data_IF_454062730561
#
_entry.id   IF_454062730561
#
_cell.length_a   1.000
_cell.length_b   1.000
_cell.length_c   1.000
_cell.angle_alpha   90.00
_cell.angle_beta   90.00
_cell.angle_gamma   90.00
#
_symmetry.space_group_name_H-M   'P 1'
#
loop_
_entity.id
_entity.type
_entity.pdbx_description
1 polymer ?
#
# COMPACT_ATOMS: atom_id res chain seq x y z
N UNK A 1 -5.27 15.09 29.84
CA UNK A 1 -4.98 14.28 28.54
C UNK A 1 -4.02 14.85 27.95
N UNK A 2 -4.24 15.72 26.69
CA UNK A 2 -3.41 17.13 26.02
C UNK A 2 -2.32 17.25 26.25
N UNK A 3 -2.72 18.17 27.37
CA UNK A 3 -1.18 18.41 27.85
C UNK A 3 -0.18 17.82 27.96
N UNK A 4 -0.66 16.68 28.64
CA UNK A 4 -0.05 15.76 29.08
C UNK A 4 1.51 14.68 28.21
N UNK A 5 0.23 14.53 27.08
CA UNK A 5 0.95 14.25 25.79
C UNK A 5 2.36 14.93 25.32
N UNK A 6 1.40 16.61 24.99
CA UNK A 6 2.08 17.85 24.34
C UNK A 6 2.95 18.15 25.01
N UNK A 7 3.65 17.63 26.36
CA UNK A 7 4.42 17.93 27.18
C UNK A 7 5.55 17.10 26.87
N UNK A 8 5.38 15.76 26.43
CA UNK A 8 6.47 14.88 26.46
C UNK A 8 6.70 15.19 25.12
N UNK A 9 5.92 15.67 23.89
CA UNK A 9 6.41 15.41 22.89
C UNK A 9 6.98 16.80 22.28
N UNK A 10 6.62 17.81 23.23
CA UNK A 10 7.71 19.40 23.54
C UNK A 10 8.98 19.12 23.74
N UNK A 11 9.01 17.68 25.28
CA UNK A 11 10.37 17.65 25.73
C UNK A 11 11.36 16.62 24.69
N UNK A 12 10.29 15.36 23.86
CA UNK A 12 11.46 15.49 22.92
C UNK A 12 11.72 15.98 21.93
N UNK A 13 11.27 17.09 21.29
CA UNK A 13 11.82 17.68 20.49
C UNK A 13 12.22 19.42 21.03
N UNK A 14 12.86 19.03 22.53
CA UNK A 14 13.04 20.28 23.11
C UNK A 14 14.58 20.93 22.68
N UNK A 15 14.58 22.32 21.64
CA UNK A 15 16.05 22.12 20.61
C UNK A 15 17.61 22.55 21.78
N UNK A 16 16.92 22.80 23.48
CA UNK A 16 18.16 22.71 23.97
C UNK A 16 18.89 21.23 24.05
N UNK A 17 18.06 20.18 24.14
CA UNK A 17 18.53 19.41 24.32
C UNK A 17 19.26 18.72 22.42
N UNK A 18 19.18 19.10 21.36
CA UNK A 18 19.39 19.27 20.34
C UNK A 18 20.45 20.68 20.15
N UNK A 19 21.19 20.99 21.07
CA UNK A 19 22.28 22.36 20.94
C UNK A 19 23.61 21.66 21.03
N UNK A 20 23.83 21.99 19.73
CA UNK A 20 25.09 22.03 19.75
C UNK A 20 25.80 20.42 18.92
N UNK A 21 24.72 19.44 18.70
CA UNK A 21 24.52 18.53 17.71
C UNK A 21 24.93 19.10 15.94
N UNK A 22 25.58 18.10 15.32
CA UNK A 22 25.63 18.39 14.21
C UNK A 22 24.40 18.35 13.28
N UNK A 23 24.41 19.24 12.33
CA UNK A 23 23.17 19.53 11.54
C UNK A 23 23.25 18.06 10.14
N UNK A 24 24.43 18.29 9.85
CA UNK A 24 24.56 16.97 8.95
C UNK A 24 24.83 15.41 10.26
N UNK A 25 23.43 15.32 10.09
CA UNK A 25 23.71 13.66 11.13
C UNK A 25 23.87 12.18 9.86
N UNK A 26 24.93 11.58 10.10
CA UNK A 26 25.56 10.85 9.31
C UNK A 26 24.26 9.74 9.40
N UNK A 27 24.41 9.00 7.69
CA UNK A 27 23.25 8.26 7.22
C UNK A 27 23.14 7.22 8.42
N UNK A 28 23.92 6.55 9.35
CA UNK A 28 24.03 5.32 10.24
C UNK A 28 24.10 5.85 11.76
N UNK A 29 23.65 7.24 12.01
CA UNK A 29 23.57 7.27 13.33
C UNK A 29 21.94 7.01 13.48
N UNK A 30 21.93 6.35 15.03
CA UNK A 30 20.77 5.42 15.31
C UNK A 30 19.97 6.71 15.85
N UNK A 31 18.54 6.45 15.93
CA UNK A 31 17.74 7.99 16.78
C UNK A 31 18.08 7.75 18.38
N UNK A 32 18.25 8.40 18.87
CA UNK A 32 18.80 8.75 20.31
C UNK A 32 17.19 8.81 20.89
N UNK A 33 16.56 8.02 21.91
CA UNK A 33 16.04 8.05 22.75
C UNK A 33 16.12 8.81 23.88
N UNK A 34 15.55 10.01 23.48
CA UNK A 34 15.53 10.95 24.91
C UNK A 34 14.80 10.44 26.00
N UNK A 35 13.34 10.41 25.43
CA UNK A 35 12.56 9.96 26.57
C UNK A 35 12.68 8.29 26.74
N UNK A 36 12.41 7.92 27.78
CA UNK A 36 12.33 6.50 28.08
C UNK A 36 11.27 6.02 28.88
N UNK A 37 10.02 4.94 28.46
CA UNK A 37 8.62 4.69 29.29
C UNK A 37 9.07 3.38 29.82
N UNK A 38 8.78 3.22 30.97
CA UNK A 38 8.30 1.95 31.64
C UNK A 38 7.05 1.34 30.97
N UNK A 39 6.78 -0.42 31.06
CA UNK A 39 5.63 -0.52 30.49
C UNK A 39 4.56 -0.42 31.87
N UNK A 40 4.49 0.58 32.61
CA UNK A 40 3.45 0.70 33.17
C UNK A 40 3.08 2.26 32.91
N UNK A 41 4.42 3.08 32.60
CA UNK A 41 3.97 4.19 31.68
C UNK A 41 3.42 4.10 30.41
N UNK A 42 3.92 3.31 29.98
CA UNK A 42 3.23 2.87 28.16
C UNK A 42 1.62 2.88 28.66
N UNK A 43 1.19 1.94 29.72
CA UNK A 43 -0.43 1.71 29.67
C UNK A 43 -1.13 2.74 29.77
N UNK A 44 -0.22 3.58 30.64
CA UNK A 44 -1.24 4.98 31.31
C UNK A 44 -0.89 5.80 30.01
N UNK A 45 -0.06 5.94 28.93
CA UNK A 45 0.66 6.81 28.41
C UNK A 45 -0.79 6.28 27.35
N UNK A 46 -1.33 5.27 26.44
CA UNK A 46 -2.13 4.74 25.83
C UNK A 46 -3.19 4.93 26.19
N UNK A 47 -3.60 5.39 28.27
CA UNK A 47 -5.02 5.64 28.60
C UNK A 47 -5.18 7.04 27.91
N UNK A 48 -4.13 7.75 28.19
CA UNK A 48 -4.03 9.03 27.58
C UNK A 48 -4.32 9.42 26.30
N UNK A 49 -4.04 8.54 25.31
CA UNK A 49 -4.41 8.62 24.28
C UNK A 49 -5.56 8.62 23.51
N UNK A 50 -6.46 6.97 23.89
CA UNK A 50 -7.45 6.87 23.99
C UNK A 50 -8.18 7.74 24.72
N UNK A 51 -8.29 9.03 25.54
CA UNK A 51 -9.09 9.83 26.13
C UNK A 51 -9.43 10.77 25.25
N UNK A 52 -8.04 11.25 24.19
CA UNK A 52 -8.29 12.39 23.96
C UNK A 52 -9.05 12.10 22.43
N UNK A 53 -10.33 13.08 22.74
CA UNK A 53 -11.09 13.39 21.65
C UNK A 53 -10.63 13.16 20.34
N UNK A 54 -9.30 13.85 19.93
CA UNK A 54 -8.95 14.61 18.44
C UNK A 54 -8.65 13.29 18.13
N UNK A 55 -9.17 12.58 16.56
CA UNK A 55 -8.61 11.61 16.72
C UNK A 55 -7.71 11.71 15.46
N UNK A 56 -7.44 13.05 14.94
CA UNK A 56 -6.32 13.42 13.77
C UNK A 56 -5.13 13.36 14.49
N UNK A 57 -4.85 13.90 15.81
CA UNK A 57 -3.48 13.40 16.46
C UNK A 57 -3.41 12.26 16.80
N UNK A 58 -4.26 11.03 16.52
CA UNK A 58 -3.87 10.08 17.24
C UNK A 58 -2.91 9.11 16.26
N UNK A 59 -2.73 9.82 15.22
CA UNK A 59 -1.59 9.21 14.18
C UNK A 59 -0.11 9.77 14.70
N UNK A 60 -0.07 10.99 15.57
CA UNK A 60 0.96 11.84 15.88
C UNK A 60 1.47 11.14 17.33
N UNK A 61 0.19 10.98 18.27
CA UNK A 61 0.45 10.50 19.45
C UNK A 61 0.89 9.20 19.58
N UNK A 62 0.59 8.05 18.88
CA UNK A 62 0.93 6.54 18.61
C UNK A 62 2.31 6.93 17.82
N UNK A 63 2.70 7.75 17.30
CA UNK A 63 4.63 7.48 16.83
C UNK A 63 5.31 8.13 18.01
N UNK A 64 4.80 9.12 18.76
CA UNK A 64 5.42 10.05 19.66
C UNK A 64 5.37 8.57 21.17
N UNK A 65 4.79 7.71 20.91
CA UNK A 65 4.72 6.32 21.80
C UNK A 65 5.44 5.57 21.64
N UNK A 66 5.88 5.11 20.10
CA UNK A 66 6.66 4.36 19.29
C UNK A 66 8.11 4.96 19.67
N UNK A 67 8.29 6.04 19.86
CA UNK A 67 9.20 6.82 20.13
C UNK A 67 9.90 7.08 21.28
N UNK A 68 9.07 6.66 22.37
CA UNK A 68 9.33 6.96 23.84
C UNK A 68 9.99 5.44 24.48
N UNK A 69 10.08 4.40 23.80
CA UNK A 69 10.45 2.64 23.75
C UNK A 69 11.43 3.05 23.25
N UNK A 70 12.63 1.98 24.21
CA UNK A 70 13.92 1.23 23.97
C UNK A 70 13.85 0.56 22.51
N UNK A 71 13.20 0.15 22.44
CA UNK A 71 12.88 -0.67 21.19
C UNK A 71 11.40 -1.36 20.39
N UNK A 72 11.21 -0.97 19.59
CA UNK A 72 10.23 -1.09 18.57
C UNK A 72 9.30 -2.39 18.71
N UNK A 73 9.65 -3.49 19.43
CA UNK A 73 8.85 -4.81 19.97
C UNK A 73 9.24 -4.65 21.20
N UNK A 74 9.15 -3.93 22.14
CA UNK A 74 9.40 -3.49 23.62
C UNK A 74 7.85 -3.47 24.14
N UNK A 75 7.34 -4.18 24.73
CA UNK A 75 5.99 -4.34 25.23
C UNK A 75 5.13 -4.30 24.43
N UNK A 76 5.26 -4.71 23.20
CA UNK A 76 4.44 -4.43 22.04
C UNK A 76 3.23 -5.78 22.28
N UNK A 77 3.50 -7.07 22.58
CA UNK A 77 2.24 -7.72 23.90
C UNK A 77 1.52 -6.91 24.49
N UNK A 78 2.23 -6.79 25.13
CA UNK A 78 1.71 -5.47 26.23
C UNK A 78 0.74 -4.26 26.07
N UNK A 79 1.23 -4.13 24.88
CA UNK A 79 0.44 -2.81 24.49
C UNK A 79 -0.86 -2.71 23.60
N UNK A 80 -0.47 -4.52 22.81
CA UNK A 80 -1.60 -4.81 22.03
C UNK A 80 -2.64 -5.40 22.80
N UNK A 81 -2.34 -6.42 24.00
CA UNK A 81 -3.40 -6.92 25.23
C UNK A 81 -4.05 -5.73 25.86
N UNK A 82 -3.17 -4.76 26.16
CA UNK A 82 -4.24 -3.41 27.11
C UNK A 82 -4.64 -3.05 26.29
N UNK A 83 -4.87 -2.77 24.98
CA UNK A 83 -5.74 -1.71 24.00
C UNK A 83 -6.69 -2.89 23.66
N UNK A 84 -6.65 -3.67 23.33
CA UNK A 84 -7.62 -5.18 22.66
C UNK A 84 -8.96 -5.01 24.17
N UNK A 85 -7.80 -5.63 25.21
CA UNK A 85 -9.07 -5.35 26.33
C UNK A 85 -10.17 -4.64 26.25
N UNK A 86 -9.90 -3.29 26.01
CA UNK A 86 -10.87 -2.23 26.50
C UNK A 86 -12.22 -2.31 25.83
N UNK A 87 -11.61 -2.77 24.24
CA UNK A 87 -12.93 -3.02 23.36
C UNK A 87 -14.11 -2.20 22.76
N UNK A 88 -12.96 -1.08 22.98
CA UNK A 88 -13.54 0.83 22.58
C UNK A 88 -13.36 1.20 20.88
N UNK A 89 -14.02 1.67 20.50
CA UNK A 89 -13.60 2.14 19.23
C UNK A 89 -12.48 3.04 19.04
N UNK A 90 -11.91 3.49 19.89
CA UNK A 90 -10.89 4.84 19.99
C UNK A 90 -9.63 3.33 19.74
N UNK A 91 -9.58 2.76 20.82
CA UNK A 91 -8.50 1.50 20.91
C UNK A 91 -8.67 0.55 19.70
N UNK A 92 -9.62 0.48 19.19
CA UNK A 92 -9.49 0.12 17.75
C UNK A 92 -8.71 0.46 16.80
N UNK A 93 -9.07 1.97 16.80
CA UNK A 93 -8.18 2.84 15.93
C UNK A 93 -7.01 3.38 16.39
N UNK A 94 -6.52 3.06 17.77
CA UNK A 94 -5.04 2.82 18.00
C UNK A 94 -4.22 2.00 17.38
N UNK A 95 -5.07 0.50 17.69
CA UNK A 95 -4.16 -0.74 17.20
C UNK A 95 -3.99 -0.13 15.68
N UNK A 96 -5.33 0.09 15.10
CA UNK A 96 -4.81 0.55 13.37
C UNK A 96 -3.40 1.13 13.15
N UNK A 97 -3.19 2.45 14.28
CA UNK A 97 -2.26 3.40 13.35
C UNK A 97 -1.26 2.88 14.30
N UNK A 98 -0.98 1.84 15.30
CA UNK A 98 -0.15 0.97 15.40
C UNK A 98 0.62 0.33 14.77
N UNK A 99 -0.48 -0.22 14.02
CA UNK A 99 -0.12 -1.41 13.06
C UNK A 99 0.30 -0.50 11.65
N UNK A 100 0.04 0.63 11.35
CA UNK A 100 0.66 1.69 10.55
C UNK A 100 1.84 2.01 11.13
N UNK A 101 2.45 1.32 11.41
CA UNK A 101 3.39 2.16 12.17
C UNK A 101 4.40 1.00 12.45
N UNK A 102 4.23 -0.23 12.76
CA UNK A 102 5.10 -1.62 13.22
C UNK A 102 4.20 -2.60 12.47
N UNK A 103 4.19 -2.94 11.12
CA UNK A 103 3.41 -3.77 10.50
C UNK A 103 3.61 -5.51 11.03
N UNK A 104 4.72 -5.73 11.23
CA UNK A 104 5.41 -6.99 11.76
C UNK A 104 4.39 -7.42 13.32
N UNK A 105 3.59 -6.71 13.79
CA UNK A 105 3.03 -7.26 14.92
C UNK A 105 1.66 -7.91 14.48
N UNK A 106 1.32 -7.90 12.99
CA UNK A 106 0.20 -9.09 12.49
C UNK A 106 0.73 -10.01 12.58
N UNK A 107 1.97 -10.21 12.63
CA UNK A 107 2.59 -11.99 12.44
C UNK A 107 2.65 -12.40 14.07
N UNK A 108 2.71 -11.34 14.61
CA UNK A 108 3.17 -11.56 16.82
C UNK A 108 1.77 -11.86 17.27
N UNK A 109 0.72 -11.03 16.71
CA UNK A 109 -0.47 -10.82 17.41
C UNK A 109 -1.67 -11.42 16.30
N UNK A 110 -1.93 -12.47 16.12
CA UNK A 110 -2.95 -12.83 14.60
C UNK A 110 -4.26 -13.12 15.47
N UNK A 111 -4.44 -13.02 16.56
CA UNK A 111 -5.41 -13.07 17.66
C UNK A 111 -6.31 -11.35 17.03
N UNK A 112 -5.65 -10.77 16.83
CA UNK A 112 -6.38 -8.60 16.54
C UNK A 112 -6.78 -8.64 15.25
N UNK A 113 -7.08 -10.03 14.31
CA UNK A 113 -7.10 -9.75 12.83
C UNK A 113 -7.74 -8.30 12.23
N UNK A 114 -9.20 -7.83 13.52
CA UNK A 114 -9.69 -6.95 12.81
C UNK A 114 -9.68 -5.91 12.62
N UNK A 115 -7.75 -5.38 13.05
CA UNK A 115 -7.16 -4.58 13.13
C UNK A 115 -6.59 -4.29 11.68
N UNK A 116 -5.88 -5.65 11.15
CA UNK A 116 -5.23 -5.62 10.23
C UNK A 116 -6.54 -5.46 8.54
N UNK A 117 -6.89 -6.56 8.36
CA UNK A 117 -8.56 -6.59 7.58
C UNK A 117 -8.89 -4.78 7.26
N UNK A 118 -8.68 -4.10 8.33
CA UNK A 118 -10.20 -2.86 8.73
C UNK A 118 -9.01 -2.13 7.31
N UNK A 119 -10.38 -1.15 6.59
CA UNK A 119 -10.29 0.05 6.39
C UNK A 119 -9.69 0.97 6.56
N UNK A 120 -8.28 1.64 6.12
CA UNK A 120 -7.81 2.60 7.23
C UNK A 120 -6.61 3.88 6.30
N UNK A 121 -7.84 3.86 4.78
CA UNK A 121 -7.18 4.49 3.50
C UNK A 121 -7.52 5.85 4.27
N UNK A 122 -7.83 6.33 4.53
CA UNK A 122 -8.17 8.09 5.40
C UNK A 122 -7.18 8.31 6.43
N UNK A 123 -6.74 7.12 7.03
CA UNK A 123 -5.91 7.46 8.49
C UNK A 123 -4.46 7.87 7.84
N UNK A 124 -4.04 8.88 8.58
CA UNK A 124 -2.35 9.96 8.30
C UNK A 124 -1.12 9.58 8.95
N UNK A 125 -0.31 9.16 8.44
CA UNK A 125 0.98 9.15 9.10
C UNK A 125 1.26 7.97 8.94
N UNK A 126 1.14 6.98 8.15
CA UNK A 126 1.55 5.38 8.11
C UNK A 126 3.33 5.58 7.91
N UNK A 127 4.06 4.73 8.61
CA UNK A 127 5.16 4.42 8.44
C UNK A 127 5.43 3.51 7.05
N UNK A 128 4.38 2.31 7.39
CA UNK A 128 4.07 1.75 6.37
C UNK A 128 3.92 2.51 4.77
N UNK A 129 3.44 3.36 5.50
CA UNK A 129 3.01 3.99 3.31
C UNK A 129 4.38 4.72 3.06
N UNK A 130 5.32 4.98 3.86
CA UNK A 130 6.95 5.55 3.40
C UNK A 130 7.19 4.31 2.88
N UNK A 131 7.46 3.16 3.30
CA UNK A 131 8.34 2.06 2.82
C UNK A 131 7.65 0.93 1.72
N UNK A 132 6.15 1.50 1.45
CA UNK A 132 5.45 0.43 0.78
C UNK A 132 5.83 1.60 -0.92
N UNK A 133 5.29 2.90 -0.85
CA UNK A 133 5.63 3.89 -1.37
C UNK A 133 7.27 3.66 -1.71
N UNK A 134 8.53 3.74 -1.10
CA UNK A 134 10.10 3.21 -1.74
C UNK A 134 9.87 2.26 -2.55
N UNK A 135 9.33 0.93 -2.27
CA UNK A 135 9.53 -0.02 -2.83
C UNK A 135 8.71 0.20 -4.33
N UNK A 136 7.77 0.49 -4.54
CA UNK A 136 6.72 0.88 -5.86
C UNK A 136 7.63 1.88 -6.73
N UNK A 137 8.28 2.70 -6.37
CA UNK A 137 9.18 3.85 -6.42
C UNK A 137 10.43 3.67 -7.34
N UNK A 138 10.74 2.52 -6.39
CA UNK A 138 12.19 1.97 -6.99
C UNK A 138 12.01 0.95 -7.74
N UNK A 139 10.71 0.28 -7.97
CA UNK A 139 10.97 -0.82 -8.84
C UNK A 139 10.22 0.20 -10.30
N UNK A 140 9.37 1.21 -10.36
CA UNK A 140 9.19 1.83 -11.10
C UNK A 140 10.03 2.59 -12.08
N UNK A 141 10.99 2.67 -10.94
CA UNK A 141 12.82 3.47 -11.93
C UNK A 141 13.90 2.53 -12.23
N UNK A 142 13.50 1.27 -12.30
CA UNK A 142 14.26 0.76 -12.74
C UNK A 142 14.47 0.01 -14.11
N UNK A 143 14.82 0.98 -14.67
CA UNK A 143 14.81 1.17 -16.39
C UNK A 143 16.35 1.17 -16.48
N UNK A 144 17.20 1.18 -16.09
CA UNK A 144 18.84 0.67 -16.27
C UNK A 144 18.80 -0.37 -16.65
N UNK A 145 19.81 -0.99 -17.42
CA UNK A 145 19.54 -2.64 -17.48
C UNK A 145 20.43 -3.76 -16.30
N UNK A 146 21.67 -3.05 -15.81
CA UNK A 146 22.28 -3.25 -15.02
C UNK A 146 21.60 -3.53 -13.61
N UNK A 147 20.95 -2.65 -13.43
CA UNK A 147 20.03 -2.32 -11.79
C UNK A 147 18.89 -3.24 -12.01
N UNK A 148 18.26 -3.37 -12.89
CA UNK A 148 17.47 -4.18 -13.37
C UNK A 148 17.63 -5.54 -12.90
N UNK A 149 18.66 -6.18 -13.97
CA UNK A 149 19.33 -7.32 -13.66
C UNK A 149 19.60 -8.13 -12.46
N UNK A 150 19.97 -7.16 -11.69
CA UNK A 150 20.55 -7.11 -10.61
C UNK A 150 19.22 -6.98 -9.53
N UNK A 151 18.14 -6.41 -9.20
CA UNK A 151 17.67 -6.00 -8.27
C UNK A 151 15.97 -5.97 -8.63
N UNK A 152 15.46 -6.62 -10.16
CA UNK A 152 14.59 -6.66 -10.53
C UNK A 152 13.75 -8.02 -9.62
N UNK A 153 14.31 -9.13 -10.15
CA UNK A 153 14.15 -10.56 -9.32
C UNK A 153 13.39 -10.31 -7.42
N UNK A 154 14.20 -9.30 -6.91
CA UNK A 154 14.50 -9.50 -5.32
C UNK A 154 13.22 -8.43 -4.79
N UNK A 155 13.36 -7.30 -5.69
CA UNK A 155 11.69 -6.34 -5.49
C UNK A 155 10.12 -6.75 -5.90
N UNK A 156 10.59 -7.47 -7.52
CA UNK A 156 9.42 -8.15 -7.16
C UNK A 156 9.19 -9.15 -6.00
N UNK A 157 9.74 -10.22 -5.48
CA UNK A 157 9.18 -11.09 -4.21
C UNK A 157 8.71 -10.42 -3.20
N UNK A 158 9.69 -9.34 -3.02
CA UNK A 158 9.33 -8.15 -1.56
C UNK A 158 7.72 -7.83 -1.95
N UNK A 159 7.70 -7.08 -3.00
CA UNK A 159 6.67 -6.56 -3.25
C UNK A 159 5.29 -8.01 -3.15
N UNK A 160 5.74 -8.58 -3.90
CA UNK A 160 3.95 -9.93 -3.60
C UNK A 160 4.10 -10.53 -2.35
N UNK A 161 5.71 -10.67 -1.75
CA UNK A 161 5.35 -10.93 -0.25
C UNK A 161 4.71 -9.76 0.92
N UNK A 162 5.09 -8.52 0.42
CA UNK A 162 3.96 -7.41 1.30
C UNK A 162 2.68 -7.52 1.01
N UNK A 163 2.25 -7.55 -0.60
CA UNK A 163 0.71 -8.16 -1.16
C UNK A 163 0.33 -8.76 -0.51
N UNK A 164 1.11 -10.37 -0.12
CA UNK A 164 0.53 -11.45 0.45
C UNK A 164 -0.16 -11.05 2.02
N UNK A 165 1.35 -10.52 2.49
CA UNK A 165 1.31 -10.43 3.82
C UNK A 165 0.39 -9.10 4.62
N UNK A 166 0.19 -7.91 3.85
CA UNK A 166 -0.20 -7.11 4.13
C UNK A 166 -0.69 -6.05 3.35
N UNK A 167 -2.21 -6.73 2.64
CA UNK A 167 -2.69 -6.07 1.80
C UNK A 167 -3.12 -5.04 1.77
N UNK A 168 -3.24 -4.36 2.78
CA UNK A 168 -3.97 -3.06 3.51
C UNK A 168 -2.97 -2.44 3.34
N UNK A 169 -1.75 -2.46 2.94
CA UNK A 169 -0.66 -1.19 3.04
C UNK A 169 -0.35 -1.03 1.50
N UNK A 170 -0.72 -2.24 0.37
CA UNK A 170 -0.87 -1.70 -0.97
C UNK A 170 -1.79 -1.28 -1.24
N UNK A 171 -3.17 -1.19 -0.90
CA UNK A 171 -4.37 -0.86 -1.62
C UNK A 171 -4.32 0.34 -1.14
N UNK A 172 -3.61 1.30 0.01
CA UNK A 172 -3.44 2.60 0.32
C UNK A 172 -2.86 3.07 -1.05
N UNK A 173 -1.88 2.74 -1.51
CA UNK A 173 -0.74 2.81 -2.70
C UNK A 173 -1.30 3.18 -4.16
N UNK A 174 -2.40 2.61 -4.56
CA UNK A 174 -3.34 2.35 -5.60
C UNK A 174 -3.27 3.19 -6.82
N UNK A 175 -3.03 4.62 -6.14
CA UNK A 175 -3.18 5.59 -6.90
C UNK A 175 -2.22 5.85 -7.15
N UNK A 176 -0.62 5.48 -6.13
CA UNK A 176 0.70 5.54 -6.56
C UNK A 176 0.89 4.38 -7.68
N UNK A 177 -0.07 3.13 -7.69
CA UNK A 177 0.07 2.42 -8.78
C UNK A 177 0.13 2.77 -10.41
N UNK A 178 -1.38 3.23 -10.21
CA UNK A 178 -1.63 3.86 -11.07
C UNK A 178 -1.02 4.88 -11.73
N UNK A 179 -0.77 6.10 -10.47
CA UNK A 179 0.19 7.31 -11.19
C UNK A 179 1.45 6.54 -11.74
N UNK A 180 1.96 5.36 -11.53
CA UNK A 180 3.36 5.02 -11.86
C UNK A 180 3.05 4.23 -13.04
N UNK A 181 2.02 3.97 -13.72
CA UNK A 181 2.08 3.15 -15.15
C UNK A 181 1.57 4.63 -16.25
N UNK A 182 0.57 6.00 -15.98
CA UNK A 182 0.24 6.39 -16.44
C UNK A 182 1.12 7.56 -17.17
N UNK A 183 0.77 7.20 -18.50
CA UNK A 183 2.17 8.25 -19.84
C UNK A 183 2.54 6.84 -20.43
N UNK A 184 3.04 5.91 -19.66
CA UNK A 184 4.13 4.66 -20.09
C UNK A 184 3.66 4.50 -21.55
N UNK A 185 1.95 3.71 -21.34
CA UNK A 185 1.42 3.67 -22.36
C UNK A 185 1.28 3.76 -23.63
N UNK A 186 1.97 5.21 -23.49
CA UNK A 186 1.73 5.97 -24.79
C UNK A 186 3.40 6.25 -25.86
N UNK A 187 4.33 5.55 -24.95
CA UNK A 187 5.34 5.36 -25.34
C UNK A 187 5.83 4.58 -26.77
N UNK A 188 7.00 4.91 -27.50
CA UNK A 188 7.00 3.43 -28.39
C UNK A 188 7.60 2.45 -27.74
N UNK A 189 7.02 1.30 -28.94
CA UNK A 189 7.40 -0.21 -28.35
C UNK A 189 8.96 -0.55 -28.40
N UNK A 190 10.14 0.76 -28.84
CA UNK A 190 11.09 0.32 -28.21
C UNK A 190 11.72 0.78 -26.83
N UNK A 191 10.74 2.01 -26.74
CA UNK A 191 11.05 2.55 -25.21
C UNK A 191 10.50 1.64 -24.01
N UNK A 192 9.13 1.51 -24.50
CA UNK A 192 8.65 0.45 -23.43
C UNK A 192 9.46 -1.18 -23.62
N UNK A 193 10.46 -1.67 -24.26
CA UNK A 193 11.38 -2.75 -24.51
C UNK A 193 12.60 -2.54 -23.91
N UNK A 194 13.44 -1.39 -24.16
CA UNK A 194 14.36 -0.52 -23.42
C UNK A 194 14.63 -0.02 -22.10
N UNK A 195 13.23 -0.09 -21.90
CA UNK A 195 12.99 0.81 -20.10
C UNK A 195 12.69 0.11 -19.36
N UNK A 196 11.96 -1.41 -19.87
CA UNK A 196 12.11 -2.72 -19.32
C UNK A 196 10.15 -2.51 -18.70
N UNK A 197 9.40 -1.20 -19.11
CA UNK A 197 8.05 -0.38 -18.95
C UNK A 197 7.34 -1.85 -18.80
N UNK A 198 6.73 -2.52 -20.24
CA UNK A 198 6.16 -3.76 -20.09
C UNK A 198 6.31 -4.51 -19.11
N UNK A 199 7.72 -4.56 -17.99
CA UNK A 199 7.93 -5.52 -16.76
C UNK A 199 7.03 -5.24 -15.59
N UNK A 200 6.95 -3.71 -15.39
CA UNK A 200 6.41 -3.11 -14.56
C UNK A 200 4.78 -3.12 -15.15
N UNK A 201 4.21 -3.33 -16.06
CA UNK A 201 3.03 -3.64 -16.36
C UNK A 201 3.07 -4.83 -15.70
N UNK A 202 3.57 -6.30 -16.03
CA UNK A 202 3.24 -7.58 -15.60
C UNK A 202 3.21 -7.31 -14.23
N UNK A 203 4.08 -6.71 -13.44
CA UNK A 203 4.10 -6.65 -12.05
C UNK A 203 2.94 -5.77 -11.33
N UNK A 204 2.76 -5.04 -11.83
CA UNK A 204 1.98 -4.42 -11.18
C UNK A 204 0.27 -5.58 -11.28
N UNK A 205 0.07 -5.98 -12.77
CA UNK A 205 -1.46 -6.61 -12.35
C UNK A 205 -0.98 -8.12 -11.49
N UNK A 206 0.29 -8.73 -11.36
CA UNK A 206 0.57 -9.59 -10.50
C UNK A 206 0.12 -8.88 -8.73
N UNK A 207 0.51 -7.39 -8.17
CA UNK A 207 0.05 -7.21 -7.29
C UNK A 207 -1.22 -6.76 -7.30
N UNK A 208 -2.36 -6.50 -8.32
CA UNK A 208 -3.73 -6.49 -8.34
C UNK A 208 -4.45 -7.30 -8.50
N UNK A 209 -3.66 -8.81 -8.72
CA UNK A 209 -3.95 -10.07 -8.67
C UNK A 209 -4.28 -10.69 -7.45
N UNK A 210 -2.34 -10.53 -6.65
CA UNK A 210 -2.58 -10.77 -5.38
C UNK A 210 -2.97 -9.70 -4.03
N UNK A 211 -4.15 -8.61 -5.03
CA UNK A 211 -4.88 -8.26 -3.73
C UNK A 211 -6.43 -8.54 -3.90
N UNK A 212 -6.57 -9.12 -4.54
CA UNK A 212 -7.89 -9.73 -4.49
C UNK A 212 -8.45 -10.42 -3.30
N UNK A 213 -9.36 -10.82 -2.93
CA UNK A 213 -11.05 -9.68 -3.40
C UNK A 213 -11.13 -8.04 -3.46
N UNK A 214 -10.01 -8.02 -2.02
CA UNK A 214 -10.42 -6.68 -1.23
C UNK A 214 -9.90 -5.93 -2.25
N UNK A 215 -9.18 -5.47 -3.42
CA UNK A 215 -8.98 -4.51 -4.55
C UNK A 215 -10.29 -4.08 -5.11
N UNK A 216 -11.41 -4.85 -5.21
CA UNK A 216 -12.60 -4.65 -5.38
C UNK A 216 -14.07 -3.80 -4.84
N UNK A 217 -13.64 -3.66 -3.98
CA UNK A 217 -14.66 -3.08 -2.89
C UNK A 217 -14.89 -1.44 -3.14
N UNK A 218 -16.01 -1.15 -3.07
CA UNK A 218 -16.05 0.15 -3.72
C UNK A 218 -15.27 1.14 -3.07
N UNK A 219 -14.62 1.39 -2.00
CA UNK A 219 -13.96 2.01 -1.54
C UNK A 219 -12.48 2.31 -2.40
N UNK A 220 -11.91 0.91 -2.83
CA UNK A 220 -10.62 1.13 -3.80
C UNK A 220 -10.99 1.53 -4.98
N UNK A 221 -12.34 1.34 -5.66
CA UNK A 221 -12.68 1.93 -6.95
C UNK A 221 -12.41 2.84 -7.66
N UNK A 222 -12.03 4.33 -7.19
CA UNK A 222 -11.15 4.82 -7.91
C UNK A 222 -9.96 4.45 -8.03
N UNK A 223 -8.78 4.62 -7.55
CA UNK A 223 -7.52 3.72 -7.54
C UNK A 223 -7.62 2.91 -7.85
N UNK A 224 -7.95 1.67 -8.35
CA UNK A 224 -8.59 0.40 -9.07
C UNK A 224 -8.86 1.16 -10.23
N UNK A 225 -9.62 2.08 -10.81
CA UNK A 225 -10.53 2.66 -11.92
C UNK A 225 -8.99 3.14 -13.28
N UNK A 226 -8.28 4.08 -11.93
CA UNK A 226 -7.42 4.68 -13.07
C UNK A 226 -5.63 4.06 -13.65
N UNK A 227 -6.13 2.66 -12.78
CA UNK A 227 -5.18 1.87 -12.93
C UNK A 227 -5.28 0.65 -14.46
N UNK A 228 -6.28 0.42 -13.97
CA UNK A 228 -7.20 -0.29 -15.07
C UNK A 228 -7.14 0.69 -16.80
N UNK A 229 -7.14 1.66 -16.36
CA UNK A 229 -7.12 3.13 -17.48
C UNK A 229 -5.86 2.52 -17.97
N UNK A 230 -5.38 2.85 -17.20
CA UNK A 230 -3.83 2.40 -17.94
C UNK A 230 -3.33 1.64 -18.48
N UNK A 231 -3.93 -0.12 -18.11
CA UNK A 231 -3.92 -1.06 -19.08
C UNK A 231 -4.88 -1.02 -20.36
N UNK A 232 -5.70 -0.65 -20.44
CA UNK A 232 -6.63 -0.39 -21.61
C UNK A 232 -6.05 0.88 -22.68
N UNK A 233 -5.27 1.58 -22.15
CA UNK A 233 -4.48 2.48 -22.96
C UNK A 233 -3.01 1.44 -23.34
N UNK A 234 -2.73 0.65 -22.56
CA UNK A 234 -1.10 0.20 -22.95
C UNK A 234 -1.87 -0.81 -24.17
N UNK A 235 -3.19 -1.79 -24.36
CA UNK A 235 -3.63 -2.59 -25.23
C UNK A 235 -3.97 -1.44 -26.45
N UNK A 236 -5.00 -0.59 -26.37
CA UNK A 236 -5.34 0.57 -27.55
C UNK A 236 -4.14 0.61 -28.53
N UNK A 237 -2.82 0.96 -27.42
CA UNK A 237 -1.61 1.57 -28.25
C UNK A 237 -0.44 0.01 -28.56
N UNK A 238 -0.86 -0.80 -28.22
CA UNK A 238 0.26 -2.12 -28.27
C UNK A 238 -0.50 -3.69 -27.98
N UNK A 239 -1.78 -3.89 -28.23
CA UNK A 239 -2.14 -4.93 -27.67
C UNK A 239 -1.99 -6.20 -29.02
N UNK A 240 -1.69 -5.72 -29.92
CA UNK A 240 -1.05 -6.63 -31.36
C UNK A 240 0.31 -7.06 -31.04
N UNK A 241 0.97 -6.92 -29.97
CA UNK A 241 2.63 -7.15 -30.04
C UNK A 241 2.17 -8.31 -29.25
N UNK A 242 3.24 -9.51 -29.98
CA UNK A 242 3.30 -10.69 -29.08
C UNK A 242 3.82 -10.70 -27.65
N UNK A 243 4.57 -10.04 -26.61
CA UNK A 243 4.95 -9.59 -25.31
C UNK A 243 3.09 -9.25 -24.28
N UNK A 244 2.27 -8.50 -25.27
CA UNK A 244 1.06 -7.93 -24.25
C UNK A 244 0.12 -9.24 -24.28
N UNK A 245 0.49 -10.73 -25.11
CA UNK A 245 -0.54 -11.30 -25.16
C UNK A 245 -0.81 -12.35 -23.76
N UNK A 246 0.34 -12.44 -22.81
CA UNK A 246 0.18 -13.03 -21.71
C UNK A 246 -1.07 -12.05 -20.27
N UNK A 247 -0.27 -10.76 -20.99
CA UNK A 247 -0.81 -9.49 -20.09
C UNK A 247 -2.48 -9.87 -20.57
N UNK A 248 -2.69 -9.43 -21.56
CA UNK A 248 -4.29 -9.72 -22.00
C UNK A 248 -4.78 -10.94 -21.23
N UNK A 249 -4.57 -11.75 -21.81
CA UNK A 249 -5.30 -13.10 -20.65
C UNK A 249 -5.34 -12.71 -19.18
N UNK A 250 -4.48 -12.64 -18.48
CA UNK A 250 -4.11 -12.26 -16.95
C UNK A 250 -5.62 -10.94 -17.05
N UNK A 251 -5.20 -9.52 -17.49
CA UNK A 251 -6.36 -8.48 -17.27
C UNK A 251 -7.46 -8.89 -17.75
N UNK A 252 -7.88 -10.23 -18.86
CA UNK A 252 -9.28 -9.99 -18.88
C UNK A 252 -9.82 -11.43 -17.71
N UNK A 253 -8.89 -12.07 -17.15
CA UNK A 253 -9.37 -12.77 -15.51
C UNK A 253 -9.91 -11.88 -15.23
N UNK A 254 -8.62 -10.75 -14.72
CA UNK A 254 -9.09 -9.93 -13.59
C UNK A 254 -9.85 -9.11 -13.69
N UNK A 255 -10.76 -8.66 -15.08
CA UNK A 255 -11.87 -7.58 -15.41
C UNK A 255 -13.30 -8.96 -15.08
N UNK A 256 -12.86 -9.93 -15.41
CA UNK A 256 -14.27 -11.15 -15.29
C UNK A 256 -13.96 -10.90 -13.64
N UNK A 257 -13.04 -11.30 -12.57
CA UNK A 257 -13.22 -11.57 -11.41
C UNK A 257 -13.98 -10.31 -10.82
N UNK A 258 -13.74 -9.02 -11.34
CA UNK A 258 -14.01 -7.56 -10.89
C UNK A 258 -15.67 -7.46 -10.95
N UNK A 259 -16.00 -8.02 -12.18
CA UNK A 259 -17.66 -7.56 -12.25
C UNK A 259 -18.44 -8.81 -11.74
N UNK A 260 -17.09 -10.06 -11.55
CA UNK A 260 -18.29 -11.09 -10.25
C UNK A 260 -18.37 -10.46 -8.87
N UNK A 261 -17.30 -9.46 -8.62
CA UNK A 261 -16.88 -9.22 -7.05
C UNK A 261 -17.74 -7.93 -7.14
N UNK A 262 -18.43 -7.37 -8.35
CA UNK A 262 -18.78 -5.87 -8.24
C UNK A 262 -19.36 -5.36 -9.05
N UNK A 263 -19.96 -6.33 -9.80
CA UNK A 263 -20.93 -6.17 -10.99
C UNK A 263 -21.27 -4.41 -11.17
N UNK A 264 -22.46 -4.00 -10.56
CA UNK A 264 -22.67 -2.60 -10.64
C UNK A 264 -21.72 -1.84 -11.24
N UNK A 265 -20.40 -1.45 -10.66
CA UNK A 265 -19.54 -0.68 -10.97
C UNK A 265 -18.63 -0.93 -12.00
N UNK A 266 -18.22 -2.58 -11.83
CA UNK A 266 -17.29 -2.94 -13.26
C UNK A 266 -17.97 -2.84 -14.24
N UNK A 267 -19.30 -3.31 -14.57
CA UNK A 267 -19.68 -2.78 -15.96
C UNK A 267 -20.12 -1.68 -16.67
N UNK A 268 -20.27 -0.66 -15.28
CA UNK A 268 -20.64 0.95 -15.61
C UNK A 268 -18.87 1.50 -16.48
N UNK A 269 -18.18 0.80 -15.86
CA UNK A 269 -16.37 0.90 -16.31
C UNK A 269 -16.00 0.34 -17.06
N UNK A 270 -16.14 -1.12 -17.72
CA UNK A 270 -15.51 -1.63 -18.76
C UNK A 270 -16.69 -1.05 -20.22
N UNK A 271 -17.87 -0.96 -19.78
CA UNK A 271 -18.58 -0.62 -21.48
C UNK A 271 -18.16 0.33 -21.40
N UNK A 272 -17.16 1.50 -21.28
CA UNK A 272 -16.68 2.52 -21.69
C UNK A 272 -15.48 2.03 -22.93
N UNK A 273 -15.13 1.21 -22.98
CA UNK A 273 -14.07 0.06 -23.72
C UNK A 273 -14.48 -0.74 -24.52
N UNK A 274 -15.94 -0.73 -24.56
CA UNK A 274 -16.27 -1.77 -25.45
C UNK A 274 -16.03 -1.71 -26.43
N UNK A 275 -15.84 -0.90 -27.33
CA UNK A 275 -15.08 -0.97 -29.43
C UNK A 275 -14.26 -1.21 -29.09
N UNK A 276 -12.85 -0.92 -28.28
CA UNK A 276 -11.70 -1.62 -27.87
C UNK A 276 -10.89 -2.89 -27.83
N UNK A 277 -12.37 -3.67 -26.70
CA UNK A 277 -12.66 -4.68 -26.40
C UNK A 277 -12.71 -5.86 -27.28
N UNK A 278 -14.09 -5.53 -28.64
CA UNK A 278 -14.55 -5.79 -29.45
C UNK A 278 -13.61 -6.33 -30.56
N UNK A 279 -12.73 -5.23 -31.03
CA UNK A 279 -11.69 -4.97 -31.81
C UNK A 279 -10.35 -5.89 -31.31
N UNK A 280 -10.05 -6.25 -30.18
CA UNK A 280 -8.69 -6.98 -29.67
C UNK A 280 -9.88 -8.33 -29.54
N UNK A 281 -10.87 -8.72 -29.71
CA UNK A 281 -11.55 -9.88 -30.09
C UNK A 281 -11.38 -10.50 -31.16
N UNK A 282 -11.76 -9.34 -32.36
CA UNK A 282 -11.34 -10.19 -33.39
C UNK A 282 -10.00 -10.40 -33.80
N UNK A 283 -8.90 -9.51 -33.14
CA UNK A 283 -7.64 -9.81 -33.32
C UNK A 283 -7.14 -11.03 -32.65
N UNK A 284 -8.07 -11.16 -31.78
CA UNK A 284 -6.72 -12.78 -30.98
C UNK A 284 -8.12 -13.23 -30.57
N UNK A 285 -8.84 -14.14 -31.60
CA UNK A 285 -9.91 -15.29 -31.78
C UNK A 285 -9.78 -16.47 -30.74
N UNK A 286 -8.64 -16.53 -30.81
CA UNK A 286 -8.17 -17.94 -29.69
C UNK A 286 -8.01 -17.28 -28.05
N UNK A 287 -8.50 -16.45 -27.82
CA UNK A 287 -8.81 -15.79 -26.46
C UNK A 287 -10.17 -16.25 -26.11
N UNK A 288 -10.16 -17.37 -25.25
CA UNK A 288 -11.77 -17.48 -25.44
C UNK A 288 -12.49 -16.63 -23.61
N UNK A 289 -11.30 -15.89 -22.55
CA UNK A 289 -11.92 -15.14 -21.66
C UNK A 289 -12.46 -13.89 -22.37
N UNK A 290 -11.19 -13.19 -23.39
CA UNK A 290 -12.11 -12.18 -23.91
C UNK A 290 -12.89 -12.34 -24.67
N UNK A 291 -13.55 -13.06 -25.24
CA UNK A 291 -14.69 -13.39 -26.53
C UNK A 291 -15.67 -13.44 -24.80
N UNK A 292 -15.74 -14.02 -24.13
CA UNK A 292 -17.02 -14.36 -22.84
C UNK A 292 -17.04 -13.02 -22.23
N UNK A 293 -15.77 -12.06 -22.53
CA UNK A 293 -15.91 -10.80 -21.78
C UNK A 293 -16.92 -10.15 -21.92
N UNK A 294 -16.57 -9.75 -23.85
CA UNK A 294 -17.56 -9.53 -24.21
C UNK A 294 -19.20 -9.33 -25.01
N UNK A 295 -18.82 -10.76 -24.55
CA UNK A 295 -20.22 -11.25 -25.52
C UNK A 295 -21.08 -11.14 -23.90
N UNK A 296 -20.67 -11.09 -22.88
CA UNK A 296 -21.21 -10.76 -21.37
C UNK A 296 -21.72 -9.28 -20.82
N UNK A 297 -20.99 -8.38 -21.79
CA UNK A 297 -20.92 -6.33 -22.06
C UNK A 297 -22.14 -5.98 -22.15
#
# INVERSE_FOLDING_TARGET
PCSVLDFIDTLTRNPKLWQGRDKAVPKHEQAEYVVMLSEGQVRTFIDYVLAEEDRDKMSQRVKLLVQCISSKYDYLNSMVEYADGKNDPASKLFLQHLYLNIPPMKFLMPHVKAVYDADVRNEIGCVGDKFSYYILTTIACLSNPRDFQQMSAEMELIVRKLAASHPVLLLRQLSVLATLLQGRAHMDLQVLRAEYHFHLFHLVMGILELLQPLVFEDSYSVGLQNALDCYFALLRNHGNVKETYTLIYRFMEFLQAYIAANPKSATIFIQQYFDLLNDLAQQHYDLQSLQQLVQGL
#
